data_IF_460489283010
#
_entry.id   IF_460489283010
#
_cell.length_a   1.000
_cell.length_b   1.000
_cell.length_c   1.000
_cell.angle_alpha   90.00
_cell.angle_beta   90.00
_cell.angle_gamma   90.00
#
_symmetry.space_group_name_H-M   'P 1'
#
loop_
_entity.id
_entity.type
_entity.pdbx_description
1 polymer ?
#
# COMPACT_ATOMS: atom_id res chain seq x y z
N UNK A 1 -67.13 -35.27 -15.79
CA UNK A 1 -66.83 -34.34 -14.49
C UNK A 1 -65.52 -34.93 -13.93
N UNK A 2 -64.85 -34.03 -13.77
CA UNK A 2 -63.22 -34.33 -13.21
C UNK A 2 -63.07 -34.76 -11.85
N UNK A 3 -62.20 -35.71 -11.49
CA UNK A 3 -61.77 -35.57 -10.43
C UNK A 3 -60.64 -36.69 -9.60
N UNK A 4 -59.59 -35.97 -9.95
CA UNK A 4 -58.58 -36.44 -9.01
C UNK A 4 -58.01 -37.96 -8.90
N UNK A 5 -57.17 -38.46 -8.91
CA UNK A 5 -56.02 -39.12 -7.66
C UNK A 5 -54.88 -39.50 -8.25
N UNK A 6 -54.00 -39.43 -7.47
CA UNK A 6 -52.38 -38.46 -7.32
C UNK A 6 -51.86 -40.21 -7.36
N UNK A 7 -50.24 -40.29 -8.03
CA UNK A 7 -48.83 -40.36 -8.23
C UNK A 7 -48.96 -41.30 -6.67
N UNK A 8 -47.95 -42.18 -7.28
CA UNK A 8 -46.34 -42.18 -7.39
C UNK A 8 -45.61 -43.79 -7.23
N UNK A 9 -44.54 -43.40 -8.41
CA UNK A 9 -43.22 -42.98 -7.60
C UNK A 9 -42.59 -44.35 -7.83
N UNK A 10 -41.02 -44.17 -8.83
CA UNK A 10 -40.33 -45.20 -9.09
C UNK A 10 -39.24 -43.93 -9.41
N UNK A 11 -38.55 -43.48 -8.52
CA UNK A 11 -37.15 -43.94 -8.22
C UNK A 11 -35.99 -43.52 -9.69
N UNK A 12 -34.85 -42.79 -8.35
CA UNK A 12 -33.73 -43.14 -8.91
C UNK A 12 -33.08 -42.79 -10.41
N UNK A 13 -32.24 -41.73 -10.65
CA UNK A 13 -30.85 -41.21 -10.02
C UNK A 13 -30.53 -39.98 -10.69
N UNK A 14 -30.28 -38.55 -9.72
CA UNK A 14 -29.35 -37.85 -10.07
C UNK A 14 -28.34 -37.97 -10.49
N UNK A 15 -27.55 -38.47 -11.51
CA UNK A 15 -26.08 -38.01 -11.30
C UNK A 15 -25.59 -36.47 -11.46
N UNK A 16 -25.74 -35.74 -10.35
CA UNK A 16 -25.33 -34.87 -10.72
C UNK A 16 -23.36 -34.21 -10.63
N UNK A 17 -22.71 -34.49 -11.68
CA UNK A 17 -21.77 -34.51 -11.88
C UNK A 17 -21.47 -33.13 -11.93
N UNK A 18 -21.49 -32.74 -10.42
CA UNK A 18 -20.53 -31.10 -10.46
C UNK A 18 -19.42 -31.51 -10.61
N UNK A 19 -18.62 -31.43 -11.75
CA UNK A 19 -17.18 -30.58 -11.71
C UNK A 19 -16.88 -29.60 -11.10
N UNK A 20 -16.23 -29.41 -10.17
CA UNK A 20 -16.23 -28.26 -9.57
C UNK A 20 -14.78 -27.71 -9.90
N UNK A 21 -14.63 -26.79 -10.95
CA UNK A 21 -13.16 -25.85 -11.55
C UNK A 21 -12.70 -25.11 -10.44
N UNK A 22 -11.93 -25.47 -9.76
CA UNK A 22 -11.57 -24.60 -8.96
C UNK A 22 -10.57 -23.24 -9.55
N UNK A 23 -11.25 -22.36 -9.84
CA UNK A 23 -10.73 -21.12 -10.54
C UNK A 23 -9.75 -20.57 -9.64
N UNK A 24 -8.47 -20.70 -9.79
CA UNK A 24 -7.36 -20.47 -8.97
C UNK A 24 -7.47 -18.72 -9.53
N UNK A 25 -8.05 -17.98 -8.15
CA UNK A 25 -7.81 -16.51 -8.14
C UNK A 25 -6.15 -16.35 -8.56
N UNK A 26 -5.76 -15.37 -9.30
CA UNK A 26 -4.30 -14.78 -9.02
C UNK A 26 -4.59 -14.08 -7.76
N UNK A 27 -3.26 -14.64 -7.26
CA UNK A 27 -3.01 -14.43 -5.81
C UNK A 27 -2.26 -13.04 -6.21
N UNK A 28 -2.63 -11.77 -6.42
CA UNK A 28 -2.06 -10.48 -6.59
C UNK A 28 -1.21 -10.11 -5.18
N UNK A 29 0.12 -10.34 -5.21
CA UNK A 29 0.65 -9.88 -4.09
C UNK A 29 0.26 -8.45 -3.22
N UNK A 30 0.10 -8.46 -2.49
CA UNK A 30 -0.36 -6.63 -2.37
C UNK A 30 0.35 -6.02 -2.97
N UNK A 31 0.05 -4.97 -3.11
CA UNK A 31 1.44 -4.06 -3.52
C UNK A 31 1.82 -3.64 -2.82
N UNK A 32 3.27 -3.54 -2.85
CA UNK A 32 4.28 -2.93 -1.89
C UNK A 32 3.65 -1.21 -1.59
N UNK A 33 3.59 -1.37 -0.69
CA UNK A 33 2.53 0.32 -0.07
C UNK A 33 3.47 0.90 -0.08
N UNK A 34 4.30 1.39 -1.30
CA UNK A 34 5.23 2.53 -1.62
C UNK A 34 5.00 4.07 0.26
N UNK A 35 5.74 3.81 0.88
CA UNK A 35 5.36 4.38 1.56
C UNK A 35 6.62 6.08 1.83
N UNK A 36 7.33 6.14 1.06
CA UNK A 36 7.68 7.79 0.88
C UNK A 36 8.30 7.31 -0.93
N UNK A 37 7.58 8.35 -1.85
CA UNK A 37 8.25 8.84 -2.89
C UNK A 37 8.63 10.19 -2.66
N UNK A 38 10.02 9.99 -3.64
CA UNK A 38 10.79 11.27 -3.65
C UNK A 38 10.28 12.46 -5.15
N UNK A 39 9.91 13.36 -5.18
CA UNK A 39 10.44 13.92 -6.73
C UNK A 39 11.71 14.31 -6.43
N UNK A 40 11.80 15.43 -7.61
CA UNK A 40 13.21 15.66 -7.71
C UNK A 40 13.68 16.11 -6.75
N UNK A 41 15.35 15.93 -6.55
CA UNK A 41 16.21 16.00 -5.57
C UNK A 41 17.22 17.43 -6.44
N UNK A 42 17.60 18.05 -5.93
CA UNK A 42 18.59 19.14 -6.15
C UNK A 42 19.64 19.50 -5.34
N UNK A 43 20.81 19.56 -6.20
CA UNK A 43 21.71 19.67 -5.28
C UNK A 43 22.72 20.90 -5.62
N UNK A 44 22.68 21.65 -4.82
CA UNK A 44 23.06 23.12 -5.12
C UNK A 44 23.89 23.92 -4.09
N UNK A 45 25.12 24.33 -3.92
CA UNK A 45 26.34 24.60 -2.92
C UNK A 45 26.13 23.77 -1.75
N UNK A 46 26.32 22.98 -1.82
CA UNK A 46 26.11 21.49 -0.75
C UNK A 46 24.89 21.64 -0.05
N UNK A 47 24.12 22.00 -0.18
CA UNK A 47 22.79 21.72 -0.21
C UNK A 47 21.75 20.92 -0.69
N UNK A 48 21.29 19.88 -0.28
CA UNK A 48 20.10 19.49 -1.06
C UNK A 48 18.54 19.49 -0.77
N UNK A 49 17.87 20.62 -1.99
CA UNK A 49 16.59 20.79 -1.65
C UNK A 49 15.50 19.54 -2.15
N UNK A 50 14.76 18.94 -1.57
CA UNK A 50 14.14 17.96 -1.90
C UNK A 50 12.70 17.93 -1.61
N UNK A 51 11.82 17.65 -2.73
CA UNK A 51 10.43 17.37 -2.43
C UNK A 51 9.90 16.11 -3.10
N UNK A 52 8.62 15.52 -2.39
CA UNK A 52 8.54 14.10 -2.63
C UNK A 52 6.85 13.82 -1.37
N UNK A 53 5.89 12.73 -1.41
CA UNK A 53 5.05 12.72 -0.68
C UNK A 53 5.10 11.24 -0.18
N UNK A 54 4.74 11.65 1.48
CA UNK A 54 4.62 9.65 2.22
C UNK A 54 3.41 9.41 1.21
N UNK A 55 3.29 8.16 1.37
CA UNK A 55 2.28 7.09 0.85
C UNK A 55 1.35 7.31 1.53
N UNK A 56 -0.45 6.10 1.30
CA UNK A 56 -1.52 6.06 2.32
C UNK A 56 -1.27 5.68 3.49
N UNK A 57 0.00 4.77 3.58
CA UNK A 57 0.50 4.27 4.47
C UNK A 57 1.32 4.91 5.51
N UNK A 58 1.85 6.19 5.11
CA UNK A 58 2.40 6.54 6.12
C UNK A 58 2.10 8.13 6.86
N UNK A 59 0.73 8.30 6.17
CA UNK A 59 -0.18 9.37 7.01
C UNK A 59 0.54 9.34 8.84
N UNK A 60 0.76 10.59 9.37
CA UNK A 60 1.33 10.74 10.86
C UNK A 60 2.67 9.97 11.25
N UNK A 61 3.45 9.41 10.34
CA UNK A 61 4.83 8.98 10.52
C UNK A 61 5.65 10.54 10.25
N UNK A 62 6.54 10.65 11.10
CA UNK A 62 7.69 11.54 11.33
C UNK A 62 8.71 11.45 10.16
N UNK A 63 9.37 12.01 9.30
CA UNK A 63 10.19 12.16 8.35
C UNK A 63 11.21 13.23 9.04
N UNK A 64 12.98 12.51 9.12
CA UNK A 64 13.87 13.08 9.37
C UNK A 64 14.68 13.21 7.61
N UNK A 65 15.72 13.82 7.72
CA UNK A 65 16.61 13.90 6.74
C UNK A 65 18.20 14.13 6.68
N UNK A 66 18.65 13.55 6.80
CA UNK A 66 20.20 13.76 7.66
C UNK A 66 20.16 13.85 9.26
N UNK A 67 18.71 13.37 10.10
CA UNK A 67 18.68 13.44 11.02
C UNK A 67 17.65 14.95 11.97
N UNK A 68 17.65 15.63 10.08
CA UNK A 68 16.81 17.42 10.71
C UNK A 68 15.13 16.39 10.77
N UNK A 69 14.64 16.86 11.35
CA UNK A 69 12.76 16.58 10.88
C UNK A 69 11.98 17.63 10.25
N UNK A 70 11.27 16.88 9.27
CA UNK A 70 10.64 17.47 8.30
C UNK A 70 9.29 17.33 8.40
N UNK A 71 9.11 18.47 8.22
CA UNK A 71 7.25 18.37 8.14
C UNK A 71 6.32 17.86 6.97
N UNK A 72 5.76 17.02 7.48
CA UNK A 72 4.80 16.30 6.41
C UNK A 72 3.40 17.18 6.18
N UNK A 73 3.10 17.47 5.10
CA UNK A 73 1.89 18.24 5.09
C UNK A 73 0.43 16.84 5.49
N UNK A 74 -0.44 17.70 5.79
CA UNK A 74 -1.36 16.54 5.62
C UNK A 74 -2.21 15.78 4.38
N UNK A 75 -1.47 16.53 3.26
CA UNK A 75 -2.38 15.86 1.98
C UNK A 75 -0.74 15.12 1.31
N UNK A 76 0.02 14.40 2.95
CA UNK A 76 1.65 13.69 3.01
C UNK A 76 2.59 14.65 2.07
N UNK A 77 2.42 15.29 1.29
CA UNK A 77 3.41 16.12 0.67
C UNK A 77 4.56 16.84 1.68
N UNK A 78 6.14 16.77 1.26
CA UNK A 78 7.20 17.42 2.31
C UNK A 78 7.79 18.36 1.17
N UNK A 79 8.77 19.28 1.67
CA UNK A 79 9.85 19.70 1.05
C UNK A 79 11.14 19.61 2.26
N UNK A 80 12.05 19.84 2.07
CA UNK A 80 13.06 19.84 2.70
C UNK A 80 14.31 21.00 2.15
N UNK A 81 15.31 21.46 2.58
CA UNK A 81 16.08 21.87 2.51
C UNK A 81 17.32 21.62 3.65
N UNK A 82 17.96 20.90 3.06
CA UNK A 82 19.66 20.14 4.14
C UNK A 82 20.49 20.37 3.56
N UNK A 83 21.00 20.73 4.80
CA UNK A 83 23.09 21.32 4.33
C UNK A 83 23.56 19.60 4.29
N UNK A 84 24.69 19.48 3.41
CA UNK A 84 24.84 17.92 3.51
C UNK A 84 26.25 17.91 3.74
N UNK A 85 26.84 19.39 4.14
CA UNK A 85 27.89 19.39 5.31
C UNK A 85 28.97 18.51 4.48
N UNK A 86 29.25 18.36 3.34
CA UNK A 86 30.12 17.19 2.48
C UNK A 86 29.76 16.04 2.28
N UNK A 87 28.70 16.02 2.96
CA UNK A 87 27.98 14.55 2.47
C UNK A 87 27.52 14.23 1.54
N UNK A 88 27.92 13.02 0.76
CA UNK A 88 27.67 12.33 -0.75
C UNK A 88 26.42 11.19 -0.40
N UNK A 89 26.23 11.67 0.22
CA UNK A 89 24.78 10.67 0.59
C UNK A 89 23.56 11.67 1.58
N UNK A 90 22.20 11.06 1.43
CA UNK A 90 21.27 11.79 1.68
C UNK A 90 20.57 10.21 2.80
N UNK A 91 20.30 10.91 3.72
CA UNK A 91 19.52 9.95 4.80
C UNK A 91 17.76 10.09 5.00
N UNK A 92 17.49 9.23 4.59
CA UNK A 92 15.84 9.76 4.77
C UNK A 92 15.58 8.67 6.12
N UNK A 93 14.88 8.96 6.80
CA UNK A 93 14.28 8.45 7.98
C UNK A 93 12.98 8.43 7.97
N UNK A 94 11.72 7.62 8.13
CA UNK A 94 10.87 7.78 8.61
C UNK A 94 10.72 6.71 9.65
N UNK A 95 9.44 7.34 10.86
CA UNK A 95 9.30 6.62 12.79
C UNK A 95 7.83 7.11 12.56
N UNK A 96 7.17 5.99 13.42
CA UNK A 96 5.97 6.45 13.64
C UNK A 96 5.95 7.48 14.80
N UNK A 97 5.26 7.56 15.24
CA UNK A 97 4.79 8.82 16.42
C UNK A 97 5.36 7.99 17.94
N UNK A 98 5.52 6.76 17.90
CA UNK A 98 6.34 5.79 18.94
C UNK A 98 7.49 5.81 18.56
N UNK A 99 8.39 6.65 17.79
CA UNK A 99 9.98 6.27 17.16
C UNK A 99 10.68 4.94 16.71
N UNK A 100 9.69 3.99 16.17
CA UNK A 100 9.89 2.92 15.39
C UNK A 100 10.06 3.26 14.05
N UNK A 101 11.26 2.99 13.35
CA UNK A 101 11.94 2.76 11.80
C UNK A 101 10.65 2.18 11.13
N UNK A 102 10.14 2.72 9.89
CA UNK A 102 9.53 2.00 9.12
C UNK A 102 9.91 1.80 7.76
#
# INVERSE_FOLDING_TARGET
MTHMTNIRAGLAAVVLAAALTLIAAPSGLPASQQLLNLGPVVLANGTAMLTGSVGSGGAGLNLAVNGQPVTVHSNGSFAANVNLNGASTLDLALSDPAGRSR
#
